data_IF_437323957766
#
_entry.id   IF_437323957766
#
_cell.length_a   1.000
_cell.length_b   1.000
_cell.length_c   1.000
_cell.angle_alpha   90.00
_cell.angle_beta   90.00
_cell.angle_gamma   90.00
#
_symmetry.space_group_name_H-M   'P 1'
#
loop_
_entity.id
_entity.type
_entity.pdbx_description
1 polymer ?
#
# COMPACT_ATOMS: atom_id res chain seq x y z
N UNK A 1 -11.07 11.16 3.76
CA UNK A 1 -10.58 9.69 3.74
C UNK A 1 -9.93 9.80 5.08
N UNK A 2 -9.87 8.29 5.81
CA UNK A 2 -9.00 8.16 6.92
C UNK A 2 -7.91 7.06 6.71
N UNK A 3 -6.74 7.28 7.27
CA UNK A 3 -5.43 6.04 6.90
C UNK A 3 -5.22 5.69 7.98
N UNK A 4 -5.37 4.30 8.23
CA UNK A 4 -4.76 3.59 9.29
C UNK A 4 -3.36 3.08 9.31
N UNK A 5 -3.11 3.62 10.20
CA UNK A 5 -1.60 3.50 10.99
C UNK A 5 -1.37 2.92 12.05
N UNK A 6 -0.61 1.59 12.12
CA UNK A 6 -0.69 0.89 13.29
C UNK A 6 0.58 1.32 14.16
N UNK A 7 0.48 1.88 15.25
CA UNK A 7 1.40 2.46 16.25
C UNK A 7 2.18 1.30 16.68
N UNK A 8 3.19 1.24 17.10
CA UNK A 8 3.90 0.22 17.70
C UNK A 8 3.63 -0.21 18.90
N UNK A 9 2.58 0.31 19.77
CA UNK A 9 2.05 0.31 20.98
C UNK A 9 1.06 -0.13 21.61
N UNK A 10 0.33 -0.65 20.06
CA UNK A 10 -1.57 -0.88 20.28
C UNK A 10 -0.86 -2.51 20.09
N UNK A 11 -1.74 -2.95 21.73
CA UNK A 11 -2.06 -4.15 21.86
C UNK A 11 -3.16 -4.53 20.80
N UNK A 12 -3.11 -5.91 20.76
CA UNK A 12 -3.84 -6.23 19.42
C UNK A 12 -5.24 -6.42 19.42
N UNK A 13 -6.03 -5.55 20.57
CA UNK A 13 -7.58 -5.53 20.42
C UNK A 13 -8.06 -3.97 20.14
N UNK A 14 -7.14 -3.05 19.62
CA UNK A 14 -7.33 -1.96 19.15
C UNK A 14 -7.90 -1.49 17.45
N UNK A 15 -7.23 -2.29 16.78
CA UNK A 15 -7.96 -2.27 15.54
C UNK A 15 -8.86 -1.62 14.92
N UNK A 16 -10.07 -2.00 16.04
CA UNK A 16 -11.79 -1.69 15.49
C UNK A 16 -11.84 -0.20 16.05
N UNK A 17 -11.16 0.80 16.59
CA UNK A 17 -11.22 2.05 16.92
C UNK A 17 -11.29 2.83 15.88
N UNK A 18 -10.33 2.50 14.87
CA UNK A 18 -10.14 3.98 13.71
C UNK A 18 -11.11 3.41 12.69
N UNK A 19 -11.77 2.50 12.69
CA UNK A 19 -12.70 1.80 11.38
C UNK A 19 -13.96 2.30 11.87
N UNK A 20 -14.02 2.21 13.13
CA UNK A 20 -15.60 2.69 13.66
C UNK A 20 -16.02 4.37 13.66
N UNK A 21 -15.18 4.62 12.78
CA UNK A 21 -15.53 6.29 12.36
C UNK A 21 -17.13 6.60 11.89
N UNK A 22 -17.92 6.92 12.25
CA UNK A 22 -18.94 6.69 10.89
C UNK A 22 -18.81 8.00 10.33
N UNK A 23 -18.84 7.64 8.97
CA UNK A 23 -18.93 8.55 7.83
C UNK A 23 -17.32 8.22 6.91
N UNK A 24 -16.50 7.59 6.81
CA UNK A 24 -15.71 7.08 6.24
C UNK A 24 -16.14 6.51 4.70
N UNK A 25 -15.93 7.16 3.44
CA UNK A 25 -15.92 6.67 2.32
C UNK A 25 -14.95 6.04 1.81
N UNK A 26 -13.81 6.21 2.10
CA UNK A 26 -12.41 5.18 1.75
C UNK A 26 -11.67 5.29 2.67
N UNK A 27 -11.07 4.08 2.64
CA UNK A 27 -10.03 3.75 3.29
C UNK A 27 -8.44 4.18 2.81
N UNK A 28 -7.33 3.61 4.04
CA UNK A 28 -5.80 4.09 3.29
C UNK A 28 -5.09 3.37 4.06
N UNK A 29 -4.22 2.66 3.80
CA UNK A 29 -3.49 2.07 4.91
C UNK A 29 -1.67 2.32 4.11
N UNK A 30 -1.23 3.08 4.91
CA UNK A 30 0.47 3.57 4.86
C UNK A 30 1.37 3.26 5.76
N UNK A 31 2.51 2.98 5.84
CA UNK A 31 3.43 2.78 4.74
C UNK A 31 2.69 1.04 3.82
N UNK A 32 2.37 0.68 3.03
CA UNK A 32 2.40 -0.39 2.60
C UNK A 32 2.44 -1.50 2.60
N UNK A 33 4.12 -1.80 1.81
CA UNK A 33 4.87 -3.10 2.07
C UNK A 33 4.92 -3.92 3.50
N UNK A 34 5.06 -2.96 4.19
CA UNK A 34 5.35 -3.58 5.74
C UNK A 34 3.88 -4.07 6.53
N UNK A 35 2.97 -3.48 5.51
CA UNK A 35 1.78 -3.52 6.22
C UNK A 35 0.46 -4.34 5.41
N UNK A 36 0.94 -4.96 4.56
CA UNK A 36 0.21 -6.07 3.44
C UNK A 36 -0.80 -6.97 4.18
N UNK A 37 -0.44 -7.60 5.34
CA UNK A 37 -1.67 -8.01 6.04
C UNK A 37 -3.03 -7.41 7.03
N UNK A 38 -2.61 -5.97 7.55
CA UNK A 38 -3.56 -4.92 7.13
C UNK A 38 -4.31 -4.75 6.37
N UNK A 39 -3.44 -4.30 4.94
CA UNK A 39 -4.36 -4.25 3.84
C UNK A 39 -5.29 -5.60 3.81
N UNK A 40 -5.24 -6.32 3.64
CA UNK A 40 -6.14 -7.84 3.47
C UNK A 40 -7.05 -7.59 4.79
N UNK A 41 -6.81 -7.74 5.83
CA UNK A 41 -7.64 -7.74 7.03
C UNK A 41 -8.77 -6.65 7.29
N UNK A 42 -8.73 -5.26 7.01
CA UNK A 42 -9.04 -3.91 6.48
C UNK A 42 -10.28 -4.36 5.44
N UNK A 43 -9.93 -4.59 4.35
CA UNK A 43 -10.36 -5.00 3.30
C UNK A 43 -11.20 -6.09 3.49
N UNK A 44 -11.00 -6.90 3.41
CA UNK A 44 -12.10 -7.79 4.58
C UNK A 44 -12.96 -7.97 5.22
N UNK A 45 -12.93 -6.48 6.02
CA UNK A 45 -14.17 -6.28 7.24
C UNK A 45 -15.12 -5.30 6.79
N UNK A 46 -14.29 -4.29 5.66
CA UNK A 46 -15.11 -3.25 4.43
C UNK A 46 -15.06 -3.44 3.53
N UNK A 47 -15.51 -4.94 2.77
CA UNK A 47 -15.71 -5.10 1.36
C UNK A 47 -16.26 -4.46 0.37
N UNK A 48 -16.97 -3.52 0.71
CA UNK A 48 -17.64 -2.04 -0.03
C UNK A 48 -16.71 -1.18 -0.27
N UNK A 49 -15.67 -0.56 0.92
CA UNK A 49 -14.93 1.01 0.99
C UNK A 49 -13.92 0.23 0.07
N UNK A 50 -13.64 1.76 -1.24
CA UNK A 50 -12.52 1.52 -1.78
C UNK A 50 -11.52 1.53 -0.65
N UNK A 51 -10.34 0.41 -0.96
CA UNK A 51 -9.19 0.54 -0.17
C UNK A 51 -8.17 1.19 -1.18
N UNK A 52 -6.79 2.10 -0.24
CA UNK A 52 -6.15 2.72 -1.19
C UNK A 52 -4.76 2.44 -0.21
N UNK A 53 -3.80 1.59 -0.42
CA UNK A 53 -2.56 1.87 -0.14
C UNK A 53 -1.25 3.46 -0.60
N UNK A 54 -0.49 3.89 0.50
CA UNK A 54 -0.04 4.89 -0.36
C UNK A 54 1.53 3.94 -0.08
N UNK A 55 2.19 4.00 -1.11
CA UNK A 55 3.30 3.38 -0.77
C UNK A 55 4.59 4.69 -0.49
N UNK A 56 5.05 4.90 0.75
CA UNK A 56 5.33 6.02 1.57
C UNK A 56 7.13 6.30 0.71
N UNK A 57 7.34 7.48 1.05
CA UNK A 57 9.07 7.64 0.55
C UNK A 57 10.29 7.13 0.66
N UNK A 58 10.27 6.33 2.17
CA UNK A 58 10.84 5.47 2.20
C UNK A 58 10.79 4.49 1.40
N UNK A 59 9.27 3.69 1.36
CA UNK A 59 9.46 2.45 0.62
C UNK A 59 9.74 2.83 -1.09
N UNK A 60 9.57 3.81 -1.49
CA UNK A 60 9.86 4.42 -3.08
C UNK A 60 11.80 4.36 -2.96
N UNK A 61 12.30 5.23 -2.00
CA UNK A 61 13.52 5.00 -1.58
C UNK A 61 14.83 3.91 -1.28
N UNK A 62 14.06 2.71 -0.78
CA UNK A 62 14.21 1.21 -0.66
C UNK A 62 14.49 0.72 -1.98
N UNK A 63 13.41 0.92 -2.62
CA UNK A 63 12.93 0.31 -4.13
C UNK A 63 14.03 0.80 -5.05
N UNK A 64 14.38 2.01 -5.13
CA UNK A 64 15.05 3.10 -5.97
C UNK A 64 16.59 2.71 -5.59
N UNK A 65 17.06 2.77 -4.78
CA UNK A 65 18.86 2.59 -4.57
C UNK A 65 18.69 0.88 -4.36
N UNK A 66 17.79 0.36 -4.05
CA UNK A 66 18.38 -1.12 -3.46
C UNK A 66 18.98 -1.59 -5.53
N UNK A 67 17.61 -1.06 -6.66
CA UNK A 67 17.82 -1.09 -7.69
C UNK A 67 19.33 -0.41 -8.77
N UNK A 68 19.63 0.60 -7.82
CA UNK A 68 20.65 1.50 -8.27
C UNK A 68 21.75 0.67 -8.32
N UNK A 69 21.56 0.03 -6.98
CA UNK A 69 23.01 -1.11 -6.30
C UNK A 69 23.02 -2.04 -7.19
N UNK A 70 21.75 -2.44 -7.83
CA UNK A 70 22.39 -3.61 -8.16
C UNK A 70 21.77 -4.96 -7.32
N UNK A 71 20.98 -4.88 -6.67
CA UNK A 71 20.37 -5.73 -5.46
C UNK A 71 19.13 -6.78 -6.45
N UNK A 72 18.61 -6.09 -7.44
CA UNK A 72 17.03 -6.42 -8.02
C UNK A 72 17.06 -5.24 -9.26
N UNK A 73 16.20 -6.11 -10.18
CA UNK A 73 16.31 -5.71 -11.66
C UNK A 73 15.00 -4.35 -10.84
N UNK A 74 14.59 -3.03 -11.58
CA UNK A 74 14.14 -2.12 -11.29
C UNK A 74 12.44 -2.72 -11.69
N UNK A 75 12.22 -2.53 -13.06
CA UNK A 75 11.40 -2.66 -13.54
C UNK A 75 10.16 -3.83 -12.41
N UNK A 76 10.97 -5.02 -12.81
CA UNK A 76 10.73 -6.57 -12.09
C UNK A 76 10.10 -5.89 -10.90
N UNK A 77 10.74 -5.63 -9.87
CA UNK A 77 10.95 -5.12 -8.56
C UNK A 77 9.71 -4.23 -8.16
N UNK A 78 9.36 -3.18 -8.89
CA UNK A 78 8.56 -2.62 -8.66
C UNK A 78 6.66 -2.86 -9.08
N UNK A 79 6.76 -3.83 -10.53
CA UNK A 79 5.83 -4.48 -10.80
C UNK A 79 5.48 -5.72 -9.93
N UNK A 80 6.38 -6.20 -9.00
CA UNK A 80 5.94 -7.07 -7.90
C UNK A 80 5.40 -6.52 -6.74
N UNK A 81 6.00 -5.51 -6.11
CA UNK A 81 5.32 -4.37 -5.55
C UNK A 81 3.92 -4.40 -5.25
N UNK A 82 3.91 -3.62 -6.71
CA UNK A 82 2.24 -3.06 -7.20
C UNK A 82 1.38 -4.46 -7.21
N UNK A 83 2.17 -5.47 -7.62
CA UNK A 83 1.00 -6.84 -7.76
C UNK A 83 1.04 -7.00 -6.22
N UNK A 84 1.60 -7.29 -5.25
CA UNK A 84 1.61 -7.58 -4.12
C UNK A 84 0.74 -6.71 -3.13
N UNK A 85 0.37 -5.16 -3.51
CA UNK A 85 -0.48 -4.34 -2.70
C UNK A 85 -1.99 -4.85 -3.75
N UNK A 86 -1.79 -5.25 -5.01
CA UNK A 86 -3.43 -5.47 -5.32
C UNK A 86 -4.06 -6.86 -4.78
N UNK A 87 -3.02 -7.94 -4.74
CA UNK A 87 -3.12 -9.50 -4.02
C UNK A 87 -3.58 -8.84 -3.09
N UNK A 88 -3.21 -8.21 -1.89
CA UNK A 88 -3.43 -7.49 -0.45
C UNK A 88 -5.03 -7.26 -0.71
N UNK A 89 -5.02 -6.94 -1.38
CA UNK A 89 -6.72 -6.25 -1.14
C UNK A 89 -6.65 -4.53 -1.85
N UNK A 90 -5.70 -4.09 -2.11
CA UNK A 90 -5.66 -2.13 -2.64
C UNK A 90 -6.69 -2.24 -4.13
N UNK A 91 -7.24 -1.37 -4.04
CA UNK A 91 -7.83 -1.29 -5.34
C UNK A 91 -7.41 0.28 -5.99
N UNK A 92 -7.08 1.04 -5.13
CA UNK A 92 -6.00 2.23 -5.66
C UNK A 92 -4.66 2.65 -4.79
N UNK A 93 -3.76 2.64 -5.61
CA UNK A 93 -2.27 2.51 -5.02
C UNK A 93 -1.71 4.38 -5.55
N UNK A 94 -1.04 4.75 -4.39
CA UNK A 94 -0.76 5.99 -4.50
C UNK A 94 0.76 5.49 -4.36
N UNK A 95 1.54 5.85 -5.39
CA UNK A 95 2.99 5.78 -5.54
C UNK A 95 3.73 6.75 -6.19
N UNK A 96 5.04 7.05 -5.56
CA UNK A 96 6.07 7.91 -6.48
C UNK A 96 6.57 7.57 -7.80
N UNK A 97 6.22 5.85 -8.02
CA UNK A 97 6.48 5.14 -9.24
C UNK A 97 5.64 5.63 -10.19
N UNK A 98 4.28 6.44 -9.98
CA UNK A 98 3.09 6.04 -10.89
C UNK A 98 3.70 6.97 -12.40
N UNK A 99 4.19 7.75 -12.45
CA UNK A 99 4.71 7.90 -13.90
C UNK A 99 5.33 6.77 -14.81
N UNK A 100 6.33 6.28 -13.62
CA UNK A 100 7.19 5.36 -14.72
C UNK A 100 6.37 4.12 -14.72
N UNK A 101 5.22 3.60 -14.03
CA UNK A 101 4.47 2.75 -14.13
C UNK A 101 3.20 3.17 -15.53
N UNK A 102 3.27 4.23 -15.89
CA UNK A 102 2.22 4.21 -16.74
C UNK A 102 3.09 4.53 -17.82
N UNK A 103 4.93 4.85 -18.29
CA UNK A 103 5.46 4.40 -19.27
C UNK A 103 5.45 3.21 -19.76
N UNK A 104 5.41 2.90 -18.74
CA UNK A 104 5.60 0.93 -18.90
C UNK A 104 5.07 0.46 -19.29
N UNK A 105 3.70 0.87 -18.96
CA UNK A 105 1.91 0.40 -19.06
C UNK A 105 1.55 0.65 -20.95
N UNK A 106 2.10 1.86 -21.07
CA UNK A 106 2.10 2.60 -22.41
C UNK A 106 2.90 1.72 -23.64
N UNK A 107 3.84 1.25 -23.28
CA UNK A 107 4.48 0.38 -24.17
C UNK A 107 4.10 -1.40 -24.13
N UNK A 108 3.10 -1.38 -23.61
CA UNK A 108 2.55 -3.09 -23.46
C UNK A 108 1.62 -2.82 -24.63
#
# INVERSE_FOLDING_TARGET
MYSYQRNSDDKLNNHSVFLNHPGADMLMVKPGLAYLDMVREIKDKHPNHPMFVYQVSGEYAMLLHGSEAGSFDKEKIIREVMASFRRAGADVIISYFTPMLLEWLQKE
#
